data_IF_273909233046
#
_entry.id   IF_273909233046
#
_cell.length_a   1.000
_cell.length_b   1.000
_cell.length_c   1.000
_cell.angle_alpha   90.00
_cell.angle_beta   90.00
_cell.angle_gamma   90.00
#
_symmetry.space_group_name_H-M   'P 1'
#
loop_
_entity.id
_entity.type
_entity.pdbx_description
1 polymer ?
#
# COMPACT_ATOMS: atom_id res chain seq x y z
N UNK A 1 -15.16 -13.43 -0.51
CA UNK A 1 -14.01 -12.71 0.28
C UNK A 1 -13.73 -11.19 -0.22
N UNK A 2 -13.47 -10.18 0.47
CA UNK A 2 -13.02 -8.87 0.14
C UNK A 2 -11.62 -8.97 -0.26
N UNK A 3 -11.38 -7.53 -1.28
CA UNK A 3 -9.82 -7.73 -1.85
C UNK A 3 -9.03 -6.97 -0.79
N UNK A 4 -8.21 -6.79 -0.81
CA UNK A 4 -7.27 -5.74 -0.32
C UNK A 4 -6.13 -5.54 -0.27
N UNK A 5 -5.72 -4.34 -0.87
CA UNK A 5 -4.34 -3.85 -1.06
C UNK A 5 -3.33 -3.69 0.17
N UNK A 6 -2.00 -4.08 0.25
CA UNK A 6 -1.50 -3.82 1.32
C UNK A 6 -0.32 -3.07 0.59
N UNK A 7 -0.22 -1.58 1.24
CA UNK A 7 0.88 -0.99 0.63
C UNK A 7 2.17 -1.25 1.91
N UNK A 8 3.43 -1.65 1.47
CA UNK A 8 4.52 -1.67 2.31
C UNK A 8 5.60 -0.61 1.81
N UNK A 9 5.99 -0.04 3.21
CA UNK A 9 7.49 0.91 2.66
C UNK A 9 8.32 -0.10 4.09
N UNK A 10 9.60 -0.93 3.24
CA UNK A 10 10.50 -1.21 3.87
C UNK A 10 11.46 -0.46 3.78
N UNK A 11 12.33 -0.70 4.50
CA UNK A 11 13.70 0.23 4.68
C UNK A 11 14.68 -0.25 3.61
N UNK A 12 15.32 0.59 3.36
CA UNK A 12 16.46 0.77 1.73
C UNK A 12 17.49 -0.42 2.84
N UNK A 13 17.70 -1.86 1.64
CA UNK A 13 18.16 -2.69 2.09
C UNK A 13 18.70 -3.55 0.58
N UNK A 14 19.49 -4.36 0.87
CA UNK A 14 20.27 -4.80 -0.39
C UNK A 14 19.26 -6.06 -0.81
N UNK A 15 19.08 -6.12 -1.93
CA UNK A 15 18.32 -7.17 -2.85
C UNK A 15 18.37 -8.36 -2.34
N UNK A 16 18.86 -9.15 -1.82
CA UNK A 16 18.52 -10.05 -1.35
C UNK A 16 18.09 -10.04 0.46
N UNK A 17 17.88 -9.13 1.15
CA UNK A 17 17.68 -8.72 2.24
C UNK A 17 16.08 -8.43 2.14
N UNK A 18 15.90 -7.78 0.98
CA UNK A 18 14.47 -6.95 0.58
C UNK A 18 13.73 -8.06 0.00
N UNK A 19 13.95 -9.22 -0.69
CA UNK A 19 13.52 -10.43 -1.42
C UNK A 19 13.25 -11.61 0.09
N UNK A 20 13.73 -11.53 1.06
CA UNK A 20 13.62 -11.95 2.53
C UNK A 20 12.16 -11.78 2.62
N UNK A 21 12.52 -10.11 3.39
CA UNK A 21 11.48 -9.22 3.84
C UNK A 21 10.31 -9.97 2.98
N UNK A 22 9.95 -9.56 1.34
CA UNK A 22 8.64 -10.05 0.77
C UNK A 22 8.50 -11.45 0.84
N UNK A 23 9.04 -12.20 0.67
CA UNK A 23 9.23 -13.41 0.98
C UNK A 23 8.55 -13.95 2.59
N UNK A 24 8.98 -13.60 3.67
CA UNK A 24 8.29 -14.14 4.66
C UNK A 24 7.09 -13.39 5.39
N UNK A 25 6.79 -11.93 4.38
CA UNK A 25 5.35 -10.97 4.52
C UNK A 25 4.42 -11.93 3.66
N UNK A 26 4.52 -12.59 2.51
CA UNK A 26 3.66 -13.46 1.55
C UNK A 26 3.64 -14.61 2.30
N UNK A 27 4.56 -15.48 2.86
CA UNK A 27 4.56 -16.80 3.91
C UNK A 27 3.68 -16.37 4.71
N UNK A 28 3.56 -15.57 5.38
CA UNK A 28 2.44 -15.37 6.27
C UNK A 28 1.06 -14.89 6.25
N UNK A 29 0.99 -13.87 4.88
CA UNK A 29 -0.36 -14.06 4.73
C UNK A 29 -0.95 -15.19 3.92
N UNK A 30 -0.40 -15.81 3.44
CA UNK A 30 -0.86 -17.44 3.25
C UNK A 30 -0.99 -18.37 4.23
N UNK A 31 -0.26 -18.17 5.51
CA UNK A 31 -0.86 -19.35 6.23
C UNK A 31 -1.75 -18.84 7.04
N UNK A 32 -1.97 -17.33 7.06
CA UNK A 32 -3.77 -16.82 7.84
C UNK A 32 -4.47 -17.39 7.18
N UNK A 33 -4.22 -17.75 5.88
CA UNK A 33 -5.67 -18.18 5.00
C UNK A 33 -5.87 -16.94 3.83
N UNK A 34 -4.95 -15.87 3.61
CA UNK A 34 -5.32 -15.41 2.21
C UNK A 34 -4.74 -15.50 1.01
N UNK A 35 -5.42 -14.94 0.20
CA UNK A 35 -4.96 -15.45 -0.68
C UNK A 35 -4.42 -13.89 -1.98
N UNK A 36 -2.97 -14.38 -2.43
CA UNK A 36 -2.45 -13.21 -2.61
C UNK A 36 -2.57 -13.53 -4.06
N UNK A 37 -2.85 -12.36 -4.88
CA UNK A 37 -3.15 -12.05 -6.37
C UNK A 37 -1.73 -11.83 -7.02
N UNK A 38 -1.26 -10.66 -6.23
CA UNK A 38 -0.08 -9.64 -7.18
C UNK A 38 0.79 -9.25 -6.10
N UNK A 39 2.18 -9.01 -6.72
CA UNK A 39 3.14 -8.30 -6.16
C UNK A 39 3.59 -7.25 -7.03
N UNK A 40 3.49 -6.39 -6.80
CA UNK A 40 4.06 -5.00 -7.72
C UNK A 40 5.47 -4.16 -6.44
N UNK A 41 6.41 -3.96 -7.51
CA UNK A 41 7.92 -3.38 -7.25
C UNK A 41 7.89 -1.92 -7.28
N UNK A 42 7.51 -0.83 -6.70
CA UNK A 42 7.10 0.05 -7.18
C UNK A 42 8.38 1.11 -7.33
N UNK A 43 9.36 0.69 -6.60
CA UNK A 43 11.27 0.45 -6.89
C UNK A 43 10.92 1.29 -5.16
N UNK A 44 12.42 2.03 -4.89
CA UNK A 44 13.03 2.58 -4.54
C UNK A 44 13.30 3.81 -4.15
N UNK A 45 12.19 4.41 -3.32
CA UNK A 45 12.19 6.34 -3.53
C UNK A 45 13.08 7.39 -2.36
N UNK A 46 12.73 8.54 -2.53
CA UNK A 46 13.04 9.15 -0.98
C UNK A 46 11.39 9.21 -0.45
N UNK A 47 11.53 9.25 0.78
CA UNK A 47 10.39 9.29 1.64
C UNK A 47 9.85 10.90 1.71
N UNK A 48 8.80 11.04 1.33
CA UNK A 48 8.35 12.57 1.56
C UNK A 48 8.65 13.09 2.50
N UNK A 49 8.97 12.36 4.00
CA UNK A 49 9.83 12.97 5.07
C UNK A 49 9.99 12.03 6.16
N UNK A 50 11.12 12.37 6.93
CA UNK A 50 11.60 11.73 7.94
C UNK A 50 10.64 10.79 8.58
N UNK A 51 10.65 9.44 8.64
CA UNK A 51 10.04 8.44 9.21
C UNK A 51 11.07 7.73 10.01
N UNK A 52 10.83 7.91 11.74
CA UNK A 52 11.44 7.37 13.03
C UNK A 52 10.35 6.22 12.90
N UNK A 53 11.27 4.67 12.90
CA UNK A 53 10.60 3.65 13.19
C UNK A 53 11.59 2.83 13.56
N UNK A 54 11.49 1.87 14.77
CA UNK A 54 12.81 0.81 15.47
C UNK A 54 13.56 1.27 15.74
N UNK A 55 13.95 2.68 16.53
CA UNK A 55 14.84 3.72 16.83
C UNK A 55 15.83 3.52 15.50
N UNK A 56 15.25 3.99 14.43
CA UNK A 56 16.31 3.76 13.11
C UNK A 56 15.07 5.21 12.56
N UNK A 57 16.13 6.32 12.09
CA UNK A 57 15.88 7.01 11.00
C UNK A 57 15.70 6.72 9.55
N UNK A 58 14.71 7.08 9.08
CA UNK A 58 14.34 6.48 7.78
C UNK A 58 14.24 7.75 6.78
N UNK A 59 15.33 7.86 5.64
CA UNK A 59 15.23 8.68 4.69
C UNK A 59 14.62 8.32 3.12
N UNK A 60 14.76 6.94 3.13
CA UNK A 60 14.28 6.23 1.97
C UNK A 60 13.51 4.82 2.07
N UNK A 61 13.24 4.65 1.53
CA UNK A 61 12.28 3.35 1.20
C UNK A 61 12.09 2.43 0.16
N UNK A 62 11.87 1.63 0.61
CA UNK A 62 11.32 0.64 -0.75
C UNK A 62 9.82 0.31 -1.03
N UNK A 63 9.45 0.54 -2.16
CA UNK A 63 7.56 0.61 -2.27
C UNK A 63 6.99 -0.82 -2.45
N UNK A 64 7.13 -1.36 -1.78
CA UNK A 64 5.83 -2.96 -2.87
C UNK A 64 4.07 -2.78 -2.24
N UNK A 65 3.69 -3.14 -3.12
CA UNK A 65 1.60 -3.53 -3.24
C UNK A 65 1.61 -4.88 -3.37
N UNK A 66 0.68 -4.80 -2.85
CA UNK A 66 0.66 -6.83 -2.47
C UNK A 66 -1.11 -6.29 -2.23
N UNK A 67 -1.38 -6.99 -3.76
CA UNK A 67 -3.02 -7.53 -3.71
C UNK A 67 -3.35 -8.58 -3.27
N UNK A 68 -4.32 -9.03 -2.69
CA UNK A 68 -4.43 -10.32 -1.85
C UNK A 68 -6.12 -9.77 -1.32
N UNK A 69 -6.70 -11.39 -1.35
CA UNK A 69 -8.14 -11.73 -0.85
C UNK A 69 -7.59 -12.07 0.90
N UNK A 70 -8.94 -11.58 1.71
CA UNK A 70 -8.48 -11.80 3.08
C UNK A 70 -9.82 -11.77 3.63
N UNK A 71 -10.27 -12.76 4.72
CA UNK A 71 -11.57 -12.18 5.80
C UNK A 71 -10.54 -11.17 6.52
N UNK A 72 -11.92 -10.33 7.32
CA UNK A 72 -11.55 -9.35 7.75
C UNK A 72 -11.21 -9.66 9.28
N UNK A 73 -11.24 -10.69 9.52
CA UNK A 73 -11.16 -11.02 11.26
C UNK A 73 -9.26 -11.64 11.33
N UNK A 74 -8.28 -11.58 9.98
CA UNK A 74 -6.92 -11.69 10.02
C UNK A 74 -6.43 -11.00 9.62
N UNK A 75 -6.87 -9.30 9.53
CA UNK A 75 -6.18 -7.91 8.88
C UNK A 75 -5.45 -7.61 10.40
N UNK A 76 -5.97 -7.14 11.85
CA UNK A 76 -5.45 -6.77 12.39
C UNK A 76 -4.53 -7.81 13.18
N UNK A 77 -4.48 -8.96 13.22
CA UNK A 77 -3.29 -9.93 13.42
C UNK A 77 -2.26 -9.75 12.32
N UNK A 78 -2.70 -9.78 10.93
CA UNK A 78 -1.67 -9.51 10.20
C UNK A 78 -0.92 -8.06 10.21
N UNK A 79 -1.67 -6.67 11.00
CA UNK A 79 -1.35 -5.70 10.96
C UNK A 79 -0.33 -5.86 11.91
N UNK A 80 -0.70 -6.20 13.30
CA UNK A 80 0.77 -6.62 14.31
C UNK A 80 1.96 -7.31 14.17
N UNK A 81 1.58 -8.22 13.00
CA UNK A 81 3.00 -9.04 13.39
C UNK A 81 3.79 -7.94 11.80
N UNK A 82 3.33 -7.33 10.82
CA UNK A 82 3.94 -6.43 10.39
C UNK A 82 4.68 -4.87 10.98
N UNK A 83 3.40 -4.70 12.22
CA UNK A 83 4.31 -3.69 13.08
C UNK A 83 5.05 -3.72 14.07
N UNK A 84 5.71 -5.22 13.86
CA UNK A 84 6.82 -5.83 14.46
C UNK A 84 7.70 -5.93 13.97
N UNK A 85 7.39 -6.39 12.82
CA UNK A 85 8.91 -6.26 11.57
C UNK A 85 9.92 -4.99 11.94
N UNK A 86 10.87 -5.22 12.30
CA UNK A 86 12.09 -4.26 12.33
C UNK A 86 12.40 -3.84 10.63
N UNK A 87 12.08 -4.56 10.00
CA UNK A 87 12.36 -3.88 8.53
C UNK A 87 11.18 -3.00 7.76
N UNK A 88 10.12 -3.33 7.88
CA UNK A 88 8.93 -2.70 7.84
C UNK A 88 8.94 -1.29 8.13
N UNK A 89 9.09 -0.01 7.77
CA UNK A 89 8.82 1.39 8.24
C UNK A 89 6.96 1.42 8.60
N UNK A 90 6.45 1.13 7.44
CA UNK A 90 4.86 1.55 7.29
C UNK A 90 4.04 0.52 6.80
N UNK A 91 3.05 -0.20 7.06
CA UNK A 91 2.62 -1.35 6.55
C UNK A 91 1.17 0.01 6.34
N UNK A 92 0.28 -0.23 5.36
CA UNK A 92 -0.89 0.30 5.35
C UNK A 92 -1.82 -0.62 4.32
N UNK A 93 -3.00 -1.40 5.24
CA UNK A 93 -3.86 -1.80 4.31
C UNK A 93 -4.73 -0.90 3.71
N UNK A 94 -5.47 -1.13 2.56
CA UNK A 94 -6.23 -0.44 1.99
C UNK A 94 -7.61 -1.08 1.35
N UNK A 95 -8.93 -1.29 1.53
CA UNK A 95 -10.10 -2.11 0.58
C UNK A 95 -9.56 -1.23 -0.53
N UNK A 96 -9.50 -2.35 -1.16
CA UNK A 96 -9.64 -2.30 -2.82
C UNK A 96 -11.15 -2.64 -3.17
N UNK A 97 -11.84 -1.52 -3.48
CA UNK A 97 -13.44 -2.06 -3.91
C UNK A 97 -12.98 -2.23 -5.54
N UNK A 98 -14.08 -2.56 -5.63
CA UNK A 98 -13.92 -3.00 -6.84
C UNK A 98 -14.74 -2.65 -8.06
N UNK A 99 -13.55 -1.87 -9.04
CA UNK A 99 -13.94 -1.05 -9.62
C UNK A 99 -14.87 0.07 -9.69
N UNK A 100 -14.68 0.80 -9.17
CA UNK A 100 -15.82 1.96 -9.26
C UNK A 100 -15.86 2.44 -10.73
N UNK A 101 -17.34 1.85 -11.25
CA UNK A 101 -18.08 2.17 -12.53
C UNK A 101 -17.59 3.56 -13.18
N UNK A 102 -16.99 4.04 -13.47
CA UNK A 102 -17.07 5.29 -13.66
C UNK A 102 -17.95 5.76 -13.86
N UNK A 103 -18.93 6.61 -12.93
CA UNK A 103 -19.77 7.22 -13.27
C UNK A 103 -19.79 8.31 -14.09
N UNK A 104 -20.18 8.63 -15.30
CA UNK A 104 -19.68 9.36 -16.26
C UNK A 104 -19.91 10.69 -15.95
N UNK A 105 -18.58 11.72 -15.79
CA UNK A 105 -18.96 12.58 -14.85
C UNK A 105 -19.56 13.40 -16.08
N UNK A 106 -20.13 13.85 -16.52
CA UNK A 106 -20.79 14.75 -17.56
C UNK A 106 -20.65 16.18 -16.99
N UNK A 107 -19.51 16.80 -17.31
CA UNK A 107 -19.20 18.59 -17.95
C UNK A 107 -20.10 19.43 -17.17
N UNK A 108 -20.19 19.82 -16.29
CA UNK A 108 -20.83 20.67 -15.74
C UNK A 108 -20.24 21.98 -16.36
N UNK A 109 -20.17 22.98 -17.30
CA UNK A 109 -20.25 23.94 -17.64
C UNK A 109 -19.82 24.62 -17.60
N UNK A 110 -18.76 25.46 -18.10
CA UNK A 110 -17.59 26.56 -18.62
C UNK A 110 -18.88 27.78 -18.56
N UNK A 111 -19.24 28.57 -17.09
CA UNK A 111 -20.02 29.42 -17.42
C UNK A 111 -18.46 30.87 -17.59
N UNK A 112 -18.34 31.08 -18.12
CA UNK A 112 -17.45 32.05 -18.81
C UNK A 112 -17.77 33.38 -20.14
N UNK A 113 -19.08 33.86 -20.31
CA UNK A 113 -19.75 34.24 -20.66
C UNK A 113 -20.81 35.27 -20.74
N UNK A 114 -20.61 36.47 -19.38
CA UNK A 114 -21.45 36.93 -18.99
C UNK A 114 -20.55 38.31 -18.53
N UNK A 115 -19.99 38.65 -19.18
CA UNK A 115 -19.10 40.37 -19.08
C UNK A 115 -19.41 40.76 -21.08
N UNK A 116 -20.80 40.88 -20.96
CA UNK A 116 -21.16 41.72 -22.63
C UNK A 116 -22.05 41.92 -22.95
N UNK A 117 -22.80 43.10 -21.65
CA UNK A 117 -23.72 44.04 -22.25
C UNK A 117 -24.32 44.79 -20.71
N UNK A 118 -23.41 46.27 -20.68
CA UNK A 118 -24.24 47.53 -20.34
C UNK A 118 -23.14 48.54 -20.26
#
# INVERSE_FOLDING_TARGET
>A
MPRYELALILKTMQRPETAAVVRRTVETLLERGAVVRDLENLGERLLPYKMNKHNQKHSRGTYFLVDFHASPDMLTGLMDHLHRDVDVVRPTVLKKDDTVSKSNCSNVLSLHKLTDKI
#
